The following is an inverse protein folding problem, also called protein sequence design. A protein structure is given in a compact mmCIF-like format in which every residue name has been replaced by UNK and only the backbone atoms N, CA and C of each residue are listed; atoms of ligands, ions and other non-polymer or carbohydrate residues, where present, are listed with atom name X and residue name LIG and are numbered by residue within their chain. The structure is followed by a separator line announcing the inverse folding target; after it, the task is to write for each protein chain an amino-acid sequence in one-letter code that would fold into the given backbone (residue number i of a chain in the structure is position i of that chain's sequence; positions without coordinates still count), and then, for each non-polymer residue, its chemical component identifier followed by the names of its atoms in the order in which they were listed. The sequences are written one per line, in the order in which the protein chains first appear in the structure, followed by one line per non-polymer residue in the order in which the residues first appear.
data_IF_135577430287
#
_entry.id   IF_135577430287
#
_cell.length_a   1.000
_cell.length_b   1.000
_cell.length_c   1.000
_cell.angle_alpha   90.00
_cell.angle_beta   90.00
_cell.angle_gamma   90.00
#
_symmetry.space_group_name_H-M   'P 1'
#
loop_
_entity.id
_entity.type
_entity.pdbx_description
1 polymer ?
#
# COMPACT_ATOMS: atom_id res chain seq x y z
N UNK A 1 11.75 -0.37 24.71
CA UNK A 1 10.91 -0.49 25.29
C UNK A 1 9.78 0.18 24.44
N UNK A 2 9.34 0.25 23.39
CA UNK A 2 8.83 1.02 22.60
C UNK A 2 7.41 0.78 23.39
N UNK A 3 6.68 2.28 24.17
CA UNK A 3 5.40 2.60 24.68
C UNK A 3 4.47 1.87 23.64
N UNK A 4 3.81 0.69 23.94
CA UNK A 4 2.88 0.29 23.17
C UNK A 4 1.34 1.40 23.42
N UNK A 5 1.34 2.52 22.00
CA UNK A 5 0.38 3.29 22.27
C UNK A 5 -1.21 2.69 21.96
N UNK A 6 -1.95 2.76 23.51
CA UNK A 6 -3.56 2.57 23.33
C UNK A 6 -4.02 2.98 21.95
N UNK A 7 -4.06 2.16 21.55
CA UNK A 7 -5.02 2.27 19.86
C UNK A 7 -6.22 1.48 20.02
N UNK A 8 -7.14 2.07 19.54
CA UNK A 8 -8.59 1.76 19.16
C UNK A 8 -8.22 1.10 17.69
N UNK A 9 -9.32 -0.34 18.00
CA UNK A 9 -9.22 -1.07 16.78
C UNK A 9 -10.41 -1.56 16.82
N UNK A 10 -11.02 -1.34 15.65
CA UNK A 10 -12.27 -2.34 15.06
C UNK A 10 -12.41 -2.33 14.14
N UNK A 11 -13.91 -2.66 13.26
CA UNK A 11 -14.42 -3.12 12.01
C UNK A 11 -14.96 -1.52 11.37
N UNK A 12 -15.19 -1.15 9.87
CA UNK A 12 -15.74 -0.48 9.48
C UNK A 12 -16.40 -1.60 8.35
N UNK A 13 -17.61 -0.84 7.79
CA UNK A 13 -18.26 -1.83 7.48
C UNK A 13 -18.68 -0.84 5.78
N UNK A 14 -18.39 -1.61 4.52
CA UNK A 14 -18.90 -1.36 3.22
C UNK A 14 -19.42 -2.60 2.82
N UNK A 15 -21.14 -1.90 2.86
CA UNK A 15 -21.76 -3.22 2.28
C UNK A 15 -21.29 -4.54 3.15
N UNK A 16 -21.41 -5.47 2.17
CA UNK A 16 -20.66 -7.12 2.68
C UNK A 16 -19.28 -6.61 3.08
N UNK A 17 -18.15 -6.08 3.15
CA UNK A 17 -17.10 -5.99 3.27
C UNK A 17 -16.95 -5.26 4.89
N UNK A 18 -15.98 -6.01 5.22
CA UNK A 18 -15.18 -5.68 6.62
C UNK A 18 -14.06 -5.29 6.72
N UNK A 19 -13.73 -3.72 7.14
CA UNK A 19 -12.29 -3.36 6.84
C UNK A 19 -11.60 -3.08 8.21
N UNK A 20 -10.81 -4.07 8.76
CA UNK A 20 -10.16 -4.16 10.39
C UNK A 20 -8.85 -2.90 9.53
N UNK A 21 -9.27 -2.05 11.35
CA UNK A 21 -8.57 -0.42 11.44
C UNK A 21 -8.00 -0.96 13.05
N UNK A 22 -6.73 -0.32 13.28
CA UNK A 22 -6.19 0.13 14.36
C UNK A 22 -6.19 2.18 13.96
N UNK A 23 -6.27 2.37 15.06
CA UNK A 23 -6.37 4.21 15.11
C UNK A 23 -5.50 4.59 16.41
N UNK A 24 -4.31 5.40 15.80
CA UNK A 24 -3.36 5.43 16.81
C UNK A 24 -3.21 7.15 17.17
N UNK A 25 -3.76 7.39 18.37
CA UNK A 25 -3.61 8.62 19.29
C UNK A 25 -4.84 9.72 19.15
N UNK A 26 -5.20 10.48 20.13
CA UNK A 26 -6.12 11.50 20.07
C UNK A 26 -6.93 11.97 19.41
N UNK A 27 -8.31 11.67 19.19
CA UNK A 27 -9.42 11.52 18.52
C UNK A 27 -9.19 13.46 17.85
N UNK A 28 -8.82 14.43 18.38
CA UNK A 28 -8.92 15.97 18.47
C UNK A 28 -7.32 16.04 17.14
N UNK A 29 -6.33 15.16 16.91
CA UNK A 29 -5.01 15.05 16.13
C UNK A 29 -5.50 15.07 15.12
N UNK A 30 -4.90 15.65 14.20
CA UNK A 30 -4.97 15.68 12.67
C UNK A 30 -5.04 14.37 12.12
N UNK A 31 -6.09 13.84 11.43
CA UNK A 31 -5.86 12.55 11.21
C UNK A 31 -5.24 12.07 9.61
N UNK A 32 -4.08 11.13 9.78
CA UNK A 32 -3.75 10.71 8.51
C UNK A 32 -4.13 9.12 8.48
N UNK A 33 -4.31 9.18 6.99
CA UNK A 33 -5.01 7.49 6.93
C UNK A 33 -3.71 7.04 6.18
N UNK A 34 -3.09 5.63 6.36
CA UNK A 34 -1.80 4.77 5.99
C UNK A 34 -2.34 3.64 5.08
N UNK A 35 -2.67 3.67 3.59
CA UNK A 35 -2.89 2.67 2.85
C UNK A 35 -1.82 1.86 2.66
N UNK A 36 -1.78 0.57 2.50
CA UNK A 36 -0.62 0.24 2.59
C UNK A 36 -0.41 -1.20 1.03
N UNK A 37 0.21 -1.65 0.41
CA UNK A 37 0.57 -2.51 -1.00
C UNK A 37 -0.20 -3.62 -1.01
N UNK A 38 -0.01 -4.30 -2.38
CA UNK A 38 -0.59 -5.67 -2.85
C UNK A 38 -0.08 -6.67 -1.27
N UNK A 39 -0.56 -6.84 -0.73
CA UNK A 39 -0.66 -7.86 0.04
C UNK A 39 -0.44 -8.01 1.31
N UNK A 40 0.14 -6.91 1.62
CA UNK A 40 0.92 -5.93 3.16
C UNK A 40 -0.41 -5.97 4.23
N UNK A 41 -0.36 -6.69 4.97
CA UNK A 41 -1.37 -5.88 6.35
C UNK A 41 -0.84 -4.93 7.11
N UNK A 42 -1.40 -4.04 7.95
CA UNK A 42 -1.30 -2.96 8.73
C UNK A 42 -0.42 -3.45 10.22
N UNK A 43 0.10 -4.42 10.04
CA UNK A 43 0.91 -4.70 11.01
C UNK A 43 2.86 -4.44 10.24
N UNK A 44 2.52 -4.38 9.07
CA UNK A 44 4.19 -4.29 8.09
C UNK A 44 3.98 -2.35 7.99
N UNK A 45 3.52 -1.18 8.86
CA UNK A 45 3.62 -0.61 8.97
C UNK A 45 4.61 -0.09 10.53
N UNK A 46 5.78 0.38 10.00
CA UNK A 46 6.85 0.42 10.52
C UNK A 46 6.38 1.65 12.03
N UNK A 47 6.38 0.88 13.35
CA UNK A 47 5.88 0.74 14.90
C UNK A 47 6.72 2.66 15.26
N UNK A 48 7.89 2.60 14.43
CA UNK A 48 8.62 4.01 14.55
C UNK A 48 7.73 4.92 13.79
N UNK A 49 7.42 4.54 12.80
CA UNK A 49 6.93 5.76 11.77
C UNK A 49 5.16 6.02 12.38
N UNK A 50 4.48 5.51 13.00
CA UNK A 50 3.30 5.56 13.77
C UNK A 50 3.89 6.30 14.87
N UNK A 51 4.65 5.79 15.91
CA UNK A 51 4.94 6.76 17.05
C UNK A 51 5.58 8.40 16.67
N UNK A 52 6.48 8.30 15.70
CA UNK A 52 6.90 9.35 14.85
C UNK A 52 5.38 10.16 14.61
N UNK A 53 4.65 10.27 13.93
CA UNK A 53 3.43 10.76 12.98
C UNK A 53 2.60 11.35 14.74
N UNK A 54 2.45 10.26 15.48
CA UNK A 54 1.73 10.79 16.97
C UNK A 54 2.44 11.84 18.12
N UNK A 55 3.83 11.57 17.72
CA UNK A 55 4.44 12.61 18.68
C UNK A 55 4.51 14.05 17.50
N UNK A 56 4.33 13.93 16.76
CA UNK A 56 4.11 14.91 15.88
C UNK A 56 2.67 15.85 15.32
N UNK A 57 1.86 15.26 16.52
CA UNK A 57 0.32 15.65 16.49
C UNK A 57 -0.53 15.46 15.53
N UNK A 58 -0.27 14.34 14.69
CA UNK A 58 -0.92 13.38 14.44
C UNK A 58 -1.42 12.89 14.72
N UNK A 59 -3.31 11.92 14.32
CA UNK A 59 -3.59 10.96 14.36
C UNK A 59 -3.67 9.54 12.95
N UNK A 60 -2.59 8.81 13.37
CA UNK A 60 -2.25 7.84 12.62
C UNK A 60 -3.69 6.71 12.43
N UNK A 61 -3.98 6.43 11.43
CA UNK A 61 -4.87 5.11 11.32
C UNK A 61 -4.47 4.08 10.39
N UNK A 62 -4.35 3.40 10.35
CA UNK A 62 -4.18 2.13 9.59
C UNK A 62 -4.80 1.19 9.50
N UNK A 63 -5.63 0.17 8.28
CA UNK A 63 -6.27 -0.68 8.22
C UNK A 63 -5.69 -1.84 7.10
N UNK A 64 -5.96 -2.96 7.41
CA UNK A 64 -6.08 -4.18 6.48
C UNK A 64 -7.36 -3.99 5.67
N UNK A 65 -6.66 -3.92 4.15
CA UNK A 65 -7.18 -3.79 2.65
C UNK A 65 -8.20 -4.74 3.13
N UNK A 66 -9.01 -4.77 1.99
CA UNK A 66 -9.46 -6.19 1.72
C UNK A 66 -9.06 -7.09 1.14
N UNK A 67 -8.90 -8.70 1.67
CA UNK A 67 -7.91 -9.67 1.03
C UNK A 67 -6.61 -9.83 2.33
N UNK A 68 -6.84 -9.01 2.92
CA UNK A 68 -5.65 -9.41 3.73
C UNK A 68 -5.99 -9.26 5.45
N UNK A 69 -5.16 -9.96 6.21
CA UNK A 69 -5.34 -9.49 7.33
C UNK A 69 -6.81 -9.95 8.08
N UNK A 70 -6.86 -9.13 9.04
CA UNK A 70 -8.49 -9.55 9.48
C UNK A 70 -9.19 -8.92 8.79
N UNK A 71 -9.61 -8.37 7.88
CA UNK A 71 -10.35 -7.70 6.76
C UNK A 71 -11.24 -8.83 5.78
N UNK A 72 -12.06 -8.66 5.73
CA UNK A 72 -12.94 -9.71 4.57
C UNK A 72 -12.34 -10.06 3.39
N UNK A 73 -12.27 -11.07 3.45
CA UNK A 73 -11.71 -12.25 2.24
C UNK A 73 -12.82 -12.90 1.56
N UNK A 74 -12.50 -12.43 0.10
CA UNK A 74 -13.43 -13.35 -0.78
C UNK A 74 -12.77 -14.91 -1.04
N UNK A 75 -14.16 -15.34 -1.93
CA UNK A 75 -14.15 -17.15 -2.22
C UNK A 75 -13.44 -17.07 -3.14
N UNK A 76 -13.43 -16.30 -3.97
CA UNK A 76 -13.41 -16.72 -5.45
C UNK A 76 -11.38 -17.15 -5.93
N UNK A 77 -11.19 -17.97 -6.26
CA UNK A 77 -9.84 -18.47 -6.87
C UNK A 77 -9.23 -18.29 -8.07
N UNK A 78 -8.20 -17.30 -8.13
CA UNK A 78 -7.98 -16.72 -9.51
C UNK A 78 -7.48 -17.65 -10.87
N UNK A 79 -7.65 -17.35 -11.59
CA UNK A 79 -6.97 -18.56 -12.75
C UNK A 79 -6.27 -18.08 -13.85
N UNK A 80 -5.15 -17.88 -12.51
CA UNK A 80 -4.04 -16.78 -12.98
C UNK A 80 -3.11 -17.00 -14.10
N UNK A 81 -2.93 -18.35 -14.67
CA UNK A 81 -2.63 -18.44 -15.85
C UNK A 81 -3.45 -18.11 -17.60
N UNK A 82 -4.91 -18.48 -17.06
CA UNK A 82 -5.90 -17.34 -17.96
C UNK A 82 -5.82 -15.71 -18.15
N UNK A 83 -5.36 -15.93 -17.05
CA UNK A 83 -5.84 -13.92 -16.60
C UNK A 83 -4.27 -13.25 -16.78
N UNK A 84 -3.23 -14.05 -16.89
CA UNK A 84 -2.30 -13.62 -17.50
C UNK A 84 -1.91 -13.90 -18.64
N UNK A 85 -2.46 -14.65 -19.66
CA UNK A 85 -2.61 -14.77 -21.21
C UNK A 85 -3.54 -13.33 -21.73
N UNK A 86 -4.70 -13.17 -20.95
CA UNK A 86 -5.50 -12.09 -20.83
C UNK A 86 -5.09 -11.05 -21.35
N UNK A 87 -3.80 -10.80 -20.01
CA UNK A 87 -3.38 -9.46 -19.57
C UNK A 87 -2.41 -9.00 -20.73
N UNK A 88 -1.17 -10.46 -21.08
CA UNK A 88 -0.78 -10.21 -22.38
C UNK A 88 -1.26 -9.18 -24.14
N UNK A 89 -2.49 -10.30 -24.06
CA UNK A 89 -3.50 -10.03 -25.16
C UNK A 89 -4.46 -8.31 -25.02
N UNK A 90 -4.01 -7.99 -23.83
CA UNK A 90 -5.40 -6.88 -23.45
C UNK A 90 -6.81 -6.82 -23.77
N UNK A 91 -6.64 -8.36 -23.18
CA UNK A 91 -7.96 -9.05 -23.02
C UNK A 91 -8.66 -8.53 -21.29
N UNK A 92 -10.27 -7.98 -21.50
CA UNK A 92 -10.83 -7.63 -20.49
C UNK A 92 -10.20 -9.00 -19.34
N UNK A 93 -10.00 -8.55 -18.11
CA UNK A 93 -9.68 -10.08 -16.73
C UNK A 93 -11.00 -9.85 -15.94
N UNK A 94 -11.23 -10.79 -15.66
CA UNK A 94 -12.44 -10.39 -14.53
C UNK A 94 -11.94 -10.76 -12.89
N UNK A 95 -12.11 -9.99 -12.63
CA UNK A 95 -11.86 -9.80 -11.10
C UNK A 95 -12.89 -9.17 -10.12
N UNK A 96 -12.90 -9.97 -8.45
CA UNK A 96 -14.15 -9.73 -7.58
C UNK A 96 -14.26 -8.58 -7.72
N UNK A 97 -13.57 -7.89 -7.15
CA UNK A 97 -13.03 -6.38 -7.51
C UNK A 97 -12.06 -5.54 -7.72
N UNK A 98 -12.25 -4.03 -8.07
CA UNK A 98 -11.25 -3.57 -8.49
C UNK A 98 -10.72 -2.48 -7.64
N UNK A 99 -9.07 -1.62 -7.70
CA UNK A 99 -8.69 -0.67 -7.13
C UNK A 99 -9.94 0.61 -6.70
N UNK A 100 -10.64 0.77 -7.74
CA UNK A 100 -11.76 1.95 -7.44
C UNK A 100 -12.80 1.19 -6.30
N UNK A 101 -12.70 -0.07 -6.16
CA UNK A 101 -14.28 -0.57 -4.95
C UNK A 101 -12.50 -0.84 -3.69
N UNK A 102 -11.53 -0.68 -3.80
CA UNK A 102 -10.77 -0.45 -2.50
C UNK A 102 -10.52 1.07 -2.01
N UNK A 103 -10.76 2.07 -2.95
CA UNK A 103 -10.99 3.19 -2.57
C UNK A 103 -11.78 3.73 -1.63
N UNK A 104 -13.49 3.06 -2.52
CA UNK A 104 -14.32 2.92 -1.44
C UNK A 104 -13.68 2.56 0.02
N UNK A 105 -13.60 1.65 0.15
CA UNK A 105 -13.08 0.80 1.47
C UNK A 105 -12.67 1.63 2.37
N UNK A 106 -11.63 2.70 1.79
CA UNK A 106 -11.04 3.54 2.43
C UNK A 106 -11.90 4.87 2.89
N UNK A 107 -12.83 5.16 1.95
CA UNK A 107 -13.83 6.26 1.96
C UNK A 107 -14.75 5.94 3.51
N UNK A 108 -15.46 4.63 3.08
CA UNK A 108 -15.99 4.28 4.21
C UNK A 108 -15.43 4.07 5.77
N UNK A 109 -14.20 3.62 5.71
CA UNK A 109 -13.31 3.98 7.16
C UNK A 109 -13.63 4.94 7.20
N UNK A 110 -13.16 6.34 6.64
CA UNK A 110 -13.02 7.69 7.53
C UNK A 110 -14.58 8.03 7.66
N UNK A 111 -15.68 7.74 7.01
CA UNK A 111 -17.16 8.08 7.32
C UNK A 111 -17.40 7.18 8.60
N UNK A 112 -16.66 5.88 8.55
CA UNK A 112 -17.06 5.13 10.24
C UNK A 112 -16.62 6.19 11.66
N UNK A 113 -15.12 6.76 11.27
CA UNK A 113 -14.91 6.97 12.40
C UNK A 113 -15.04 8.34 12.13
N UNK A 114 -16.09 9.47 11.27
CA UNK A 114 -16.67 10.31 11.39
C UNK A 114 -15.61 11.73 10.66
N UNK A 115 -14.34 11.12 10.18
CA UNK A 115 -13.66 11.97 9.91
C UNK A 115 -13.77 12.90 8.12
N UNK A 116 -14.51 14.07 8.36
CA UNK A 116 -14.07 14.93 7.36
C UNK A 116 -13.46 14.88 6.36
N UNK A 117 -12.21 14.92 7.11
CA UNK A 117 -11.06 15.12 5.49
C UNK A 117 -9.92 14.74 6.60
N UNK A 118 -9.02 14.27 5.72
CA UNK A 118 -7.46 13.43 6.09
C UNK A 118 -6.12 13.84 5.13
N UNK A 119 -5.29 13.36 5.72
CA UNK A 119 -4.21 13.44 5.23
C UNK A 119 -3.95 11.38 4.75
N UNK A 120 -3.61 11.67 3.54
CA UNK A 120 -3.48 10.30 3.17
C UNK A 120 -1.97 9.67 2.45
N UNK A 121 -1.30 8.86 3.20
CA UNK A 121 0.05 8.44 3.17
C UNK A 121 -0.21 7.16 2.61
N UNK A 122 0.59 7.04 1.66
CA UNK A 122 0.59 5.28 0.74
C UNK A 122 1.55 4.70 0.33
N UNK A 123 1.61 3.73 0.00
CA UNK A 123 2.84 2.65 -0.64
C UNK A 123 2.25 1.66 -1.62
N UNK A 124 2.87 1.36 -2.68
CA UNK A 124 2.57 0.86 -4.03
C UNK A 124 1.18 0.60 -4.99
N UNK A 125 0.85 -0.55 -4.39
CA UNK A 125 -0.78 -0.61 -4.81
C UNK A 125 -1.82 0.29 -3.94
N UNK A 126 -1.35 0.55 -2.46
CA UNK A 126 -1.81 1.58 -1.78
C UNK A 126 -2.15 3.09 -2.49
N UNK A 127 -0.96 3.28 -2.87
CA UNK A 127 -0.62 4.68 -4.28
C UNK A 127 -1.55 4.63 -4.75
N UNK A 128 -2.20 3.49 -5.27
CA UNK A 128 -3.22 3.38 -6.73
C UNK A 128 -4.57 4.32 -5.87
N UNK A 129 -4.96 2.89 -5.02
CA UNK A 129 -6.30 3.48 -4.16
C UNK A 129 -6.24 4.62 -3.78
N UNK A 130 -5.06 5.15 -2.64
CA UNK A 130 -5.03 6.71 -2.56
C UNK A 130 -5.73 7.68 -4.41
N UNK A 131 -4.50 6.82 -5.09
CA UNK A 131 -4.93 8.16 -6.45
C UNK A 131 -6.64 8.19 -6.89
N UNK A 132 -6.85 7.21 -6.44
CA UNK A 132 -8.94 6.73 -7.25
C UNK A 132 -9.51 7.85 -5.91
N UNK A 133 -9.17 7.36 -4.28
CA UNK A 133 -9.76 8.14 -3.41
C UNK A 133 -9.92 9.98 -3.45
N UNK A 134 -8.93 10.09 -3.86
CA UNK A 134 -7.83 11.64 -3.83
C UNK A 134 -8.97 12.46 -5.28
N UNK A 135 -8.68 11.66 -6.31
CA UNK A 135 -9.17 12.28 -7.60
C UNK A 135 -10.84 12.22 -7.37
N UNK A 136 -11.49 11.28 -7.00
CA UNK A 136 -12.83 11.30 -7.04
C UNK A 136 -13.61 12.16 -5.73
N UNK A 137 -12.88 12.35 -4.50
CA UNK A 137 -13.64 12.45 -3.08
C UNK A 137 -12.43 14.10 -2.78
N UNK A 138 -12.05 14.66 -3.66
CA UNK A 138 -11.12 16.05 -3.49
C UNK A 138 -11.32 17.00 -2.43
N UNK A 139 -12.84 16.86 -1.61
CA UNK A 139 -13.04 17.41 -0.27
C UNK A 139 -12.55 16.49 0.79
N UNK A 140 -12.34 15.46 0.59
CA UNK A 140 -12.17 14.51 2.18
C UNK A 140 -10.69 14.32 2.03
N UNK A 141 -9.53 14.81 1.51
CA UNK A 141 -8.10 14.85 1.08
C UNK A 141 -7.66 15.75 1.52
N UNK A 142 -7.05 16.26 2.60
CA UNK A 142 -5.87 17.51 3.13
C UNK A 142 -4.23 17.51 1.95
N UNK A 143 -4.00 16.22 2.00
CA UNK A 143 -2.70 16.22 1.42
C UNK A 143 -2.37 14.81 0.62
N UNK A 144 -2.05 14.48 0.10
CA UNK A 144 -1.60 12.74 -0.68
C UNK A 144 -0.13 13.00 -0.99
N UNK A 145 0.74 11.66 -0.01
CA UNK A 145 1.58 11.21 -0.27
C UNK A 145 1.78 9.75 -0.70
N UNK A 146 2.10 9.86 -2.09
CA UNK A 146 2.81 8.56 -3.08
C UNK A 146 3.89 8.39 -2.84
N UNK A 147 4.53 7.00 -1.96
CA UNK A 147 5.44 6.17 -2.14
C UNK A 147 5.75 4.87 -2.93
N UNK A 148 6.85 4.92 -3.60
CA UNK A 148 6.42 3.28 -4.53
C UNK A 148 5.41 3.15 -5.47
N UNK A 149 4.85 4.67 -6.31
CA UNK A 149 3.22 3.68 -6.74
C UNK A 149 3.38 4.55 -7.69
N UNK A 150 2.47 4.05 -9.41
CA UNK A 150 2.14 4.21 -10.33
C UNK A 150 0.90 4.70 -10.61
N UNK A 151 0.55 5.89 -12.00
CA UNK A 151 -0.67 5.98 -12.18
C UNK A 151 -1.50 5.25 -13.34
N UNK A 152 -0.19 4.37 -14.43
CA UNK A 152 0.08 3.46 -15.04
C UNK A 152 -1.06 2.20 -14.48
N UNK A 153 -2.10 1.44 -15.42
CA UNK A 153 -1.95 0.15 -15.50
C UNK A 153 -0.38 -1.19 -16.15
N UNK A 154 -0.42 -1.97 -15.45
CA UNK A 154 0.90 -2.57 -15.67
C UNK A 154 0.71 -2.70 -17.16
N UNK A 155 1.84 -2.79 -17.65
CA UNK A 155 2.16 -2.93 -18.80
C UNK A 155 3.72 -4.31 -19.33
N UNK A 156 3.62 -5.21 -19.84
CA UNK A 156 4.68 -6.20 -20.35
C UNK A 156 5.88 -5.19 -20.33
N UNK A 157 6.36 -3.55 -20.87
CA UNK A 157 7.14 -3.37 -21.01
C UNK A 157 7.61 -2.30 -19.28
N UNK A 158 6.37 -2.29 -18.69
CA UNK A 158 6.55 -1.49 -17.82
C UNK A 158 6.49 -2.65 -16.43
N UNK A 159 6.36 -3.58 -16.66
CA UNK A 159 6.34 -4.72 -15.58
C UNK A 159 7.72 -4.60 -14.39
N UNK A 160 7.15 -5.28 -13.05
CA UNK A 160 8.68 -5.74 -12.47
C UNK A 160 8.96 -6.52 -13.16
N UNK A 161 10.80 -6.78 -12.68
CA UNK A 161 12.04 -7.14 -13.16
C UNK A 161 11.18 -8.67 -13.37
N UNK A 162 12.28 -9.85 -13.80
CA UNK A 162 11.82 -11.12 -14.27
C UNK A 162 11.95 -11.78 -12.91
N UNK A 163 12.77 -11.86 -12.65
CA UNK A 163 12.79 -12.35 -10.89
C UNK A 163 11.88 -12.05 -9.69
N UNK A 164 11.34 -10.67 -10.03
CA UNK A 164 10.27 -10.05 -8.79
C UNK A 164 8.42 -10.85 -9.03
N UNK A 165 8.75 -10.64 -10.63
CA UNK A 165 7.39 -11.28 -11.49
C UNK A 165 7.24 -12.86 -11.18
N UNK A 166 8.52 -13.41 -10.81
CA UNK A 166 8.32 -15.17 -10.91
C UNK A 166 8.11 -15.28 -9.45
N UNK A 167 8.48 -14.26 -7.99
CA UNK A 167 8.10 -14.72 -7.08
C UNK A 167 6.89 -14.38 -6.73
N UNK A 168 6.43 -12.95 -7.29
CA UNK A 168 4.50 -12.58 -7.39
C UNK A 168 4.04 -13.73 -8.09
N UNK A 169 4.01 -14.13 -9.07
CA UNK A 169 3.32 -15.56 -9.38
C UNK A 169 2.92 -16.87 -8.30
N UNK A 170 4.50 -16.93 -7.89
CA UNK A 170 4.87 -18.36 -6.90
C UNK A 170 3.63 -17.73 -6.18
N UNK A 171 3.94 -16.79 -5.03
CA UNK A 171 3.23 -16.14 -3.94
C UNK A 171 1.49 -16.54 -4.27
N UNK A 172 0.81 -16.10 -5.35
CA UNK A 172 -0.29 -16.31 -5.96
C UNK A 172 -1.22 -17.95 -6.09
N UNK A 173 0.07 -18.74 -6.42
CA UNK A 173 -0.23 -19.89 -6.80
C UNK A 173 -0.38 -21.20 -5.29
N UNK A 174 0.08 -20.19 -4.08
CA UNK A 174 -0.02 -21.22 -3.27
C UNK A 174 -0.73 -20.74 -1.78
N UNK A 175 -2.26 -21.05 -1.81
CA UNK A 175 -2.89 -20.22 -1.17
C UNK A 175 -2.52 -20.52 0.42
N UNK A 176 -2.23 -21.60 0.89
CA UNK A 176 -2.32 -22.68 1.83
C UNK A 176 -0.46 -23.11 2.33
N UNK A 177 0.50 -21.86 2.35
CA UNK A 177 1.42 -22.31 2.60
C UNK A 177 1.71 -23.15 3.89
N UNK A 178 2.45 -23.65 4.29
CA UNK A 178 3.10 -23.62 6.08
C UNK A 178 3.60 -22.44 6.56
N UNK A 179 4.35 -22.27 7.29
CA UNK A 179 4.80 -21.28 7.95
C UNK A 179 6.55 -20.40 7.64
N UNK A 180 6.81 -22.32 7.29
CA UNK A 180 8.11 -22.16 6.77
C UNK A 180 8.38 -21.86 5.15
N UNK A 181 7.57 -22.65 4.69
CA UNK A 181 7.48 -22.00 3.12
C UNK A 181 6.48 -20.54 2.95
N UNK A 182 6.22 -20.08 3.78
CA UNK A 182 5.67 -18.44 3.70
C UNK A 182 6.86 -17.77 4.33
N UNK A 183 7.70 -18.15 5.41
CA UNK A 183 8.56 -17.39 5.48
C UNK A 183 9.98 -17.36 4.67
N UNK A 184 10.35 -18.53 3.69
CA UNK A 184 11.23 -18.46 3.24
C UNK A 184 10.77 -17.53 1.57
N UNK A 185 9.79 -17.49 1.71
CA UNK A 185 8.82 -16.66 0.34
C UNK A 185 9.27 -15.09 0.63
N UNK A 186 8.87 -14.64 1.87
CA UNK A 186 8.93 -13.08 2.52
C UNK A 186 10.44 -12.88 2.43
N UNK A 187 10.99 -13.50 3.02
CA UNK A 187 12.46 -13.34 2.68
C UNK A 187 13.13 -13.38 1.29
N UNK A 188 12.77 -14.36 0.50
CA UNK A 188 13.01 -14.12 -1.40
C UNK A 188 12.54 -12.95 -1.89
N UNK A 189 11.50 -12.24 -1.06
CA UNK A 189 10.89 -11.35 -1.99
C UNK A 189 11.23 -10.42 -1.54
N UNK A 190 11.73 -10.01 -0.26
CA UNK A 190 12.37 -8.57 1.41
C UNK A 190 13.65 -8.51 0.29
N UNK A 191 14.24 -9.51 -0.01
CA UNK A 191 15.84 -9.70 -1.12
C UNK A 191 15.80 -8.86 -2.07
N UNK A 192 14.63 -9.15 -2.90
CA UNK A 192 14.30 -8.97 -4.32
C UNK A 192 13.95 -7.36 -4.81
N UNK A 193 13.34 -7.00 -3.76
CA UNK A 193 12.61 -5.44 -3.74
C UNK A 193 12.85 -4.47 -2.37
N UNK A 194 13.50 -4.83 -1.49
CA UNK A 194 14.19 -4.16 -0.80
C UNK A 194 15.98 -3.74 -0.98
N UNK A 195 16.36 -3.18 -0.17
CA UNK A 195 17.68 -2.54 -0.22
C UNK A 195 18.40 -4.06 -0.10
N UNK A 196 19.70 -3.69 -1.01
CA UNK A 196 20.38 -5.01 -1.66
C UNK A 196 21.52 -5.46 -0.36
N UNK A 197 21.80 -4.55 0.71
CA UNK A 197 22.60 -4.70 1.52
C UNK A 197 21.38 -4.51 3.00
N UNK A 198 20.09 -4.90 3.00
CA UNK A 198 18.98 -5.16 4.18
C UNK A 198 19.50 -6.66 4.59
N UNK A 199 19.46 -6.40 5.97
CA UNK A 199 19.91 -7.65 6.77
C UNK A 199 18.08 -8.15 6.78
N UNK A 200 17.98 -9.37 6.21
CA UNK A 200 16.84 -10.14 6.26
C UNK A 200 16.69 -11.33 7.16
N UNK A 201 15.81 -12.05 7.82
CA UNK A 201 16.16 -13.30 8.46
C UNK A 201 16.85 -12.91 9.73
N UNK A 202 16.14 -11.69 10.23
CA UNK A 202 16.74 -11.58 11.42
C UNK A 202 15.33 -11.92 12.60
N UNK A 203 15.74 -12.16 14.00
CA UNK A 203 14.50 -12.62 14.69
C UNK A 203 13.43 -11.40 14.85
N UNK A 204 13.55 -10.32 14.44
CA UNK A 204 12.37 -9.22 14.60
C UNK A 204 11.96 -9.55 13.36
N UNK A 205 12.23 -9.81 12.39
CA UNK A 205 11.60 -10.02 10.42
C UNK A 205 10.56 -11.40 10.87
N UNK A 206 11.23 -12.65 11.47
CA UNK A 206 10.88 -13.96 11.86
C UNK A 206 9.46 -13.06 12.59
N UNK A 207 9.57 -12.80 13.91
CA UNK A 207 8.40 -12.40 14.68
C UNK A 207 7.15 -11.85 13.93
N UNK A 208 7.58 -10.95 12.71
CA UNK A 208 6.85 -9.65 11.85
C UNK A 208 6.17 -10.48 10.84
N UNK A 209 6.81 -11.59 10.14
CA UNK A 209 6.32 -12.68 9.78
C UNK A 209 5.67 -13.47 9.96
N UNK A 210 5.74 -14.17 11.62
CA UNK A 210 4.79 -15.07 12.04
C UNK A 210 3.57 -14.17 12.16
N UNK A 211 3.18 -13.21 13.19
CA UNK A 211 2.22 -12.00 13.39
C UNK A 211 1.35 -11.87 12.03
N UNK A 212 1.78 -11.56 11.14
CA UNK A 212 1.56 -11.77 9.69
C UNK A 212 0.73 -13.14 9.12
N UNK A 213 1.98 -13.81 9.20
CA UNK A 213 1.26 -15.29 8.79
C UNK A 213 -0.11 -15.68 9.78
N UNK A 214 -0.25 -15.68 11.18
CA UNK A 214 -1.04 -16.12 12.02
C UNK A 214 -1.98 -15.40 11.70
N UNK A 215 -2.28 -13.98 11.39
CA UNK A 215 -3.25 -13.11 11.16
C UNK A 215 -4.52 -13.35 9.62
N UNK A 216 -3.69 -13.94 8.73
CA UNK A 216 -3.14 -14.11 7.49
C UNK A 216 -2.96 -15.58 6.69
N UNK A 217 -4.15 -16.26 7.31
CA UNK A 217 -3.57 -17.87 6.62
C UNK A 217 -3.55 -18.03 5.62
N UNK A 218 -4.59 -17.48 4.74
CA UNK A 218 -4.90 -17.70 3.60
C UNK A 218 -4.11 -17.02 2.52
N UNK A 219 -3.52 -17.25 1.73
CA UNK A 219 -2.73 -16.71 0.80
C UNK A 219 -3.22 -16.20 -0.92
N UNK A 220 -4.34 -16.76 -0.82
CA UNK A 220 -5.26 -16.24 -2.25
C UNK A 220 -5.60 -14.87 -2.64
N UNK A 221 -5.57 -14.52 -1.07
CA UNK A 221 -6.00 -12.80 -1.18
C UNK A 221 -5.08 -11.93 -1.67
N UNK A 222 -3.95 -12.51 -1.67
CA UNK A 222 -2.59 -11.89 -2.67
C UNK A 222 -2.85 -11.91 -3.89
N UNK A 223 -3.43 -12.99 -4.69
CA UNK A 223 -3.69 -13.16 -5.77
C UNK A 223 -4.64 -12.38 -6.30
N UNK A 224 -5.80 -12.14 -5.50
CA UNK A 224 -6.98 -11.55 -5.88
C UNK A 224 -6.85 -9.82 -5.71
N UNK A 225 -6.01 -9.41 -5.18
CA UNK A 225 -5.59 -7.87 -4.96
C UNK A 225 -4.53 -8.32 -6.27
N UNK A 226 -4.09 -8.72 -7.14
CA UNK A 226 -2.89 -8.73 -8.20
C UNK A 226 -4.05 -8.69 -9.19
N UNK A 227 -4.83 -9.75 -9.11
CA UNK A 227 -6.28 -9.29 -10.08
C UNK A 227 -6.79 -8.17 -9.94
N UNK A 228 -6.98 -7.56 -9.39
CA UNK A 228 -7.74 -6.12 -8.76
C UNK A 228 -7.22 -4.92 -9.94
N UNK A 229 -5.84 -5.33 -9.48
CA UNK A 229 -4.53 -4.15 -10.42
C UNK A 229 -4.67 -4.31 -11.56
N UNK A 230 -4.65 -5.65 -12.39
CA UNK A 230 -4.54 -6.07 -13.29
C UNK A 230 -6.39 -5.22 -14.10
N UNK A 231 -7.03 -6.12 -13.72
CA UNK A 231 -8.39 -5.89 -14.09
C UNK A 231 -8.73 -4.26 -13.99
N UNK A 232 -8.30 -3.37 -13.31
CA UNK A 232 -8.13 -2.14 -13.02
C UNK A 232 -8.10 -0.90 -14.32
N UNK A 233 -8.60 -0.20 -14.66
CA UNK A 233 -8.09 1.12 -15.82
C UNK A 233 -7.25 1.62 -14.85
N UNK A 234 -6.57 2.41 -16.12
CA UNK A 234 -5.12 3.00 -16.04
C UNK A 234 -5.89 4.14 -15.47
N UNK A 235 -5.12 4.88 -13.82
CA UNK A 235 -5.54 6.17 -13.60
C UNK A 235 -4.73 7.40 -13.94
N UNK A 236 -3.91 7.58 -15.07
CA UNK A 236 -3.66 8.94 -15.70
C UNK A 236 -4.18 9.65 -15.75
N UNK A 237 -5.95 9.51 -16.44
CA UNK A 237 -6.81 10.63 -16.33
C UNK A 237 -7.24 11.30 -14.98
N UNK A 238 -7.46 10.23 -13.88
CA UNK A 238 -7.89 10.40 -12.67
C UNK A 238 -6.29 11.44 -11.77
N UNK A 239 -5.44 11.09 -11.76
CA UNK A 239 -4.54 11.90 -11.41
C UNK A 239 -4.19 13.27 -11.45
N UNK A 240 -4.53 13.77 -13.37
CA UNK A 240 -4.79 14.87 -13.59
C UNK A 240 -5.90 15.53 -12.70
N UNK A 241 -6.91 15.62 -12.42
CA UNK A 241 -7.77 16.17 -11.70
C UNK A 241 -7.70 16.28 -10.04
N UNK A 242 -6.55 15.60 -9.62
CA UNK A 242 -5.72 15.92 -8.01
C UNK A 242 -5.50 17.31 -7.86
N UNK A 243 -6.38 17.63 -6.78
CA UNK A 243 -6.00 19.64 -6.64
C UNK A 243 -5.21 19.57 -4.92
N UNK A 244 -5.55 18.18 -4.73
CA UNK A 244 -4.48 18.01 -3.23
C UNK A 244 -3.13 18.22 -3.33
N UNK A 245 -2.76 18.90 -2.69
CA UNK A 245 -0.83 18.97 -2.74
C UNK A 245 -0.60 17.48 -2.40
N UNK A 246 0.71 17.48 -2.85
CA UNK A 246 0.67 15.42 -3.19
C UNK A 246 2.46 15.88 -3.21
N UNK A 247 3.12 15.00 -2.10
CA UNK A 247 4.18 14.53 -2.51
C UNK A 247 4.48 13.05 -2.93
N UNK A 248 5.19 13.05 -3.80
CA UNK A 248 5.93 11.80 -4.41
C UNK A 248 7.25 11.50 -3.96
N UNK A 249 7.43 10.23 -3.42
CA UNK A 249 8.82 9.66 -2.91
C UNK A 249 8.46 8.69 -3.34
N UNK A 250 9.95 8.12 -4.35
CA UNK A 250 10.70 7.07 -4.89
C UNK A 250 12.01 6.48 -4.62
N UNK A 251 12.22 4.94 -4.76
CA UNK A 251 13.37 4.64 -4.67
C UNK A 251 13.98 4.98 -5.80
N UNK A 252 15.09 5.17 -6.22
CA UNK A 252 15.96 5.14 -7.10
C UNK A 252 16.00 3.99 -7.82
N UNK A 253 16.27 3.19 -7.18
CA UNK A 253 16.79 1.57 -8.14
C UNK A 253 15.40 0.92 -7.64
N UNK A 254 13.95 0.79 -7.84
CA UNK A 254 12.97 0.07 -7.60
C UNK A 254 12.90 -0.92 -8.56
N UNK A 255 12.76 -1.81 -8.25
CA UNK A 255 12.86 -2.89 -9.40
C UNK A 255 11.33 -3.87 -9.22
N UNK A 256 10.34 -3.03 -8.40
CA UNK A 256 8.82 -3.29 -9.04
C UNK A 256 8.62 -2.31 -9.72
N UNK A 257 8.32 -1.30 -9.35
CA UNK A 257 7.87 0.13 -9.96
C UNK A 257 9.05 1.04 -10.35
N UNK A 258 9.60 0.86 -11.78
CA UNK A 258 10.31 1.90 -12.23
C UNK A 258 10.30 3.16 -11.85
N UNK A 259 11.54 4.48 -11.85
CA UNK A 259 11.28 5.41 -11.35
C UNK A 259 10.53 6.46 -12.12
N UNK A 260 10.58 6.11 -13.56
CA UNK A 260 9.97 6.74 -14.89
C UNK A 260 8.34 7.12 -14.21
N UNK A 261 7.28 5.97 -13.36
CA UNK A 261 6.51 6.34 -13.65
C UNK A 261 6.40 6.97 -12.68
N UNK A 262 7.06 7.49 -11.57
CA UNK A 262 6.89 8.52 -10.22
C UNK A 262 7.17 10.06 -11.41
N UNK A 263 8.64 9.96 -12.19
CA UNK A 263 8.58 11.12 -13.23
C UNK A 263 7.38 11.29 -14.17
N UNK A 264 6.63 10.39 -14.17
CA UNK A 264 5.21 10.27 -15.34
C UNK A 264 3.87 11.15 -14.28
N UNK A 265 3.92 10.96 -12.93
CA UNK A 265 2.90 11.30 -11.93
C UNK A 265 3.43 12.48 -11.49
N UNK A 266 4.49 13.00 -11.26
CA UNK A 266 4.91 14.16 -10.92
C UNK A 266 4.23 14.95 -11.83
N UNK A 267 4.51 14.72 -13.55
CA UNK A 267 3.93 15.49 -14.75
C UNK A 267 2.83 15.59 -14.63
N UNK A 268 1.81 14.73 -14.19
CA UNK A 268 0.62 14.57 -15.30
C UNK A 268 -0.07 15.21 -13.51
N UNK A 269 -0.03 15.47 -11.63
CA UNK A 269 -0.18 16.00 -11.25
C UNK A 269 0.17 17.31 -10.75
N UNK A 270 -0.99 18.22 -10.88
CA UNK A 270 -0.53 19.69 -10.59
C UNK A 270 0.41 19.85 -9.47
N UNK A 271 0.95 20.93 -9.42
CA UNK A 271 1.70 21.36 -8.11
C UNK A 271 2.28 19.80 -6.84
N UNK A 272 2.57 18.57 -7.57
CA UNK A 272 3.01 17.73 -6.81
C UNK A 272 4.62 17.98 -6.54
N UNK A 273 5.22 17.47 -5.72
CA UNK A 273 6.73 17.31 -5.68
C UNK A 273 7.06 15.58 -5.92
N UNK A 274 8.33 15.82 -6.07
CA UNK A 274 8.54 14.79 -6.16
C UNK A 274 10.31 14.62 -5.54
N UNK A 275 10.97 13.50 -4.90
CA UNK A 275 11.69 13.33 -3.98
C UNK A 275 11.98 12.22 -4.10
N UNK A 276 13.28 11.59 -4.59
CA UNK A 276 14.21 10.55 -5.10
C UNK A 276 14.94 9.96 -3.95
N UNK A 277 15.16 9.40 -3.17
CA UNK A 277 15.63 8.53 -2.18
C UNK A 277 16.83 7.25 -2.78
N UNK A 278 18.10 7.55 -2.53
CA UNK A 278 19.18 6.99 -3.24
C UNK A 278 19.14 5.75 -3.17
N UNK A 279 18.85 5.88 -1.65
CA UNK A 279 19.26 4.26 -0.90
C UNK A 279 18.14 3.47 -1.43
N UNK A 280 16.86 3.94 -1.17
CA UNK A 280 15.99 3.11 -1.15
C UNK A 280 15.22 2.26 -2.40
N UNK A 281 14.57 1.19 -2.29
CA UNK A 281 14.28 0.77 -3.55
C UNK A 281 12.72 0.49 -3.94
N UNK A 282 11.81 -0.72 -3.49
CA UNK A 282 10.95 -0.66 -3.39
C UNK A 282 10.13 -0.45 -2.19
N UNK A 283 10.88 -0.67 -1.17
CA UNK A 283 10.44 -1.20 0.27
C UNK A 283 10.86 0.20 0.94
N UNK A 284 10.17 0.61 2.17
CA UNK A 284 10.75 1.44 3.07
C UNK A 284 11.51 0.64 4.02
N UNK A 285 12.89 0.58 4.26
CA UNK A 285 13.92 0.53 4.95
C UNK A 285 13.87 1.45 6.02
N UNK A 286 14.55 0.79 7.05
CA UNK A 286 15.29 1.43 8.48
C UNK A 286 16.10 2.66 7.97
N UNK A 287 16.80 3.18 6.91
CA UNK A 287 17.67 4.42 6.86
C UNK A 287 16.99 5.17 5.93
N UNK A 288 15.70 4.66 4.93
CA UNK A 288 15.31 5.39 4.09
C UNK A 288 14.28 6.46 4.97
N UNK A 289 13.78 5.43 6.10
CA UNK A 289 12.64 5.69 7.00
C UNK A 289 13.02 7.07 7.94
N UNK A 290 13.75 7.80 8.11
CA UNK A 290 14.16 8.86 8.93
C UNK A 290 14.40 9.61 7.54
N UNK A 291 15.07 9.99 6.17
CA UNK A 291 14.81 10.88 5.76
C UNK A 291 13.02 10.97 4.86
N UNK A 292 12.22 9.86 5.00
CA UNK A 292 10.63 9.58 4.55
C UNK A 292 10.03 10.46 5.46
N UNK A 293 10.27 10.57 6.93
CA UNK A 293 9.64 10.74 8.03
C UNK A 293 10.05 12.41 7.43
N UNK A 294 11.14 13.04 7.58
CA UNK A 294 11.40 14.23 7.53
C UNK A 294 10.41 14.84 6.57
N UNK A 295 10.65 14.18 5.26
CA UNK A 295 10.07 14.90 3.90
C UNK A 295 8.28 14.54 4.44
N UNK A 296 8.05 13.41 4.78
CA UNK A 296 6.57 13.82 5.14
C UNK A 296 6.30 14.39 6.11
N UNK A 297 6.72 15.12 7.49
CA UNK A 297 6.71 16.04 8.40
C UNK A 297 6.45 17.53 7.90
N UNK A 298 7.28 17.98 6.92
CA UNK A 298 7.37 19.15 6.57
C UNK A 298 6.19 19.18 5.12
N UNK A 299 5.90 18.05 4.23
CA UNK A 299 4.40 18.31 3.60
C UNK A 299 3.28 18.29 4.47
N UNK A 300 2.96 17.72 5.14
CA UNK A 300 2.04 17.50 6.22
C UNK A 300 1.72 18.99 7.00
N UNK A 301 2.64 19.22 7.56
CA UNK A 301 2.35 20.62 8.36
C UNK A 301 2.09 21.38 7.40
N UNK A 302 2.87 21.88 6.30
CA UNK A 302 2.53 22.79 5.35
C UNK A 302 0.93 22.64 4.97
N UNK A 303 0.58 21.60 5.12
CA UNK A 303 -1.39 21.38 4.55
C UNK A 303 -2.14 21.24 5.63
N UNK A 304 -1.86 21.15 6.69
CA UNK A 304 -2.66 21.23 7.86
C UNK A 304 -2.96 22.82 8.30
#
# INVERSE_FOLDING_TARGET
MVKEHNSNEGFANNGNVRIFYKDFGPINNEPILLIHGLGAQLVHWPPHLINFLSANGFRPIVFDNRDVGLSTRFKGSPKFILDYIKYFLRLPIASEYRIDDMALDALYLLDHLKIEKAHILSTSMGGMIAQVLTSDNPSRVNSLTLIASTASTPHPFNAPSKEVRKVMLERSRSPNPTFDEFYQREITFVKLIGRKDLAVDTPEFKQLTKDNFERGKDGSGYGRQLLAILASKNRLQKVKKIKSPTLIIHGKDDPMIHLRNAVKMKNLIPHSQLEIIKHMRHLIDPESLDEIAGLLLKHLRKNS
#
